data_IF_459764746554
#
_entry.id   IF_459764746554
#
_cell.length_a   1.000
_cell.length_b   1.000
_cell.length_c   1.000
_cell.angle_alpha   90.00
_cell.angle_beta   90.00
_cell.angle_gamma   90.00
#
_symmetry.space_group_name_H-M   'P 1'
#
loop_
_entity.id
_entity.type
_entity.pdbx_description
1 polymer ?
#
# COMPACT_ATOMS: atom_id res chain seq x y z
N UNK A 1 -12.16 -3.95 9.27
CA UNK A 1 -12.81 -2.60 9.14
C UNK A 1 -11.31 -2.42 9.45
N UNK A 2 -10.96 -1.12 9.48
CA UNK A 2 -9.88 -0.14 9.85
C UNK A 2 -8.72 -1.07 9.50
N UNK A 3 -8.17 -0.77 8.61
CA UNK A 3 -7.00 -0.87 7.75
C UNK A 3 -5.59 0.10 8.26
N UNK A 4 -4.68 -0.46 8.50
CA UNK A 4 -3.57 0.53 9.15
C UNK A 4 -2.39 0.81 7.51
N UNK A 5 -2.03 2.19 7.81
CA UNK A 5 -1.52 2.60 6.82
C UNK A 5 -0.04 2.18 7.23
N UNK A 6 1.22 1.66 6.27
CA UNK A 6 2.32 1.96 6.94
C UNK A 6 3.34 2.60 6.41
N UNK A 7 3.36 2.72 5.29
CA UNK A 7 3.96 4.29 4.26
C UNK A 7 3.05 4.79 3.44
N UNK A 8 3.52 6.50 3.83
CA UNK A 8 2.78 7.02 2.69
C UNK A 8 4.38 7.72 2.22
N UNK A 9 4.40 7.59 0.75
CA UNK A 9 5.70 8.55 0.10
C UNK A 9 4.78 8.91 -1.40
N UNK A 10 5.82 9.95 -2.13
CA UNK A 10 5.78 10.65 -3.19
C UNK A 10 5.99 10.26 -4.11
N UNK A 11 7.61 9.37 -4.07
CA UNK A 11 7.73 8.87 -5.70
C UNK A 11 7.50 7.63 -5.27
N UNK A 12 6.39 7.00 -6.77
CA UNK A 12 6.24 5.79 -6.93
C UNK A 12 7.28 4.74 -7.32
N UNK A 13 8.67 5.17 -7.77
CA UNK A 13 9.47 4.38 -8.15
C UNK A 13 9.84 3.38 -6.87
N UNK A 14 10.17 3.67 -5.82
CA UNK A 14 10.30 3.43 -4.50
C UNK A 14 9.83 2.10 -4.12
N UNK A 15 8.70 2.09 -4.83
CA UNK A 15 7.43 0.50 -4.26
C UNK A 15 7.05 -0.40 -5.67
N UNK A 16 7.59 0.30 -6.80
CA UNK A 16 7.41 -0.45 -8.01
C UNK A 16 8.17 -1.75 -8.15
N UNK A 17 7.85 -2.91 -8.12
CA UNK A 17 8.85 -4.02 -8.46
C UNK A 17 9.35 -4.05 -9.70
N UNK A 18 10.34 -4.93 -9.84
CA UNK A 18 10.95 -4.70 -11.57
C UNK A 18 10.14 -5.97 -11.98
N UNK A 19 9.83 -5.12 -13.46
CA UNK A 19 8.89 -5.23 -14.64
C UNK A 19 7.51 -4.97 -13.90
N UNK A 20 7.52 -4.05 -12.93
CA UNK A 20 5.77 -3.28 -12.85
C UNK A 20 4.79 -4.21 -12.13
N UNK A 21 3.54 -3.20 -11.35
CA UNK A 21 2.65 -4.51 -10.94
C UNK A 21 2.09 -4.66 -11.95
N UNK A 22 1.60 -6.23 -11.88
CA UNK A 22 0.65 -7.12 -12.72
C UNK A 22 -0.62 -6.70 -13.47
N UNK A 23 -1.04 -6.48 -14.28
CA UNK A 23 -1.90 -5.37 -14.99
C UNK A 23 -1.77 -3.49 -14.71
N UNK A 24 -1.40 -3.21 -13.68
CA UNK A 24 -1.45 -1.98 -13.63
C UNK A 24 -0.03 -1.39 -14.24
N UNK A 25 1.54 -2.03 -14.02
CA UNK A 25 2.48 -1.26 -14.61
C UNK A 25 3.35 0.09 -13.11
N UNK A 26 3.84 0.79 -13.51
CA UNK A 26 4.79 1.59 -13.06
C UNK A 26 3.38 2.35 -12.41
N UNK A 27 4.20 2.17 -10.61
CA UNK A 27 3.36 3.70 -10.12
C UNK A 27 4.33 5.14 -10.73
N UNK A 28 3.31 6.33 -10.49
CA UNK A 28 3.93 7.55 -10.89
C UNK A 28 3.97 8.39 -10.06
N UNK A 29 2.88 8.61 -9.00
CA UNK A 29 2.32 9.09 -8.63
C UNK A 29 2.60 9.03 -7.13
N UNK A 30 2.08 9.98 -5.77
CA UNK A 30 2.12 9.61 -4.71
C UNK A 30 1.51 8.59 -4.28
N UNK A 31 1.73 7.72 -2.93
CA UNK A 31 1.04 6.63 -2.98
C UNK A 31 0.83 5.92 -1.28
N UNK A 32 0.30 5.13 -1.22
CA UNK A 32 0.39 4.55 0.49
C UNK A 32 -0.20 2.47 0.88
N UNK A 33 0.86 2.99 1.46
CA UNK A 33 0.61 1.33 1.44
C UNK A 33 -0.11 1.01 2.46
N UNK A 34 -0.96 0.08 2.67
CA UNK A 34 -2.10 -0.62 2.95
C UNK A 34 -1.37 -1.86 3.81
N UNK A 35 -1.91 -1.93 5.55
CA UNK A 35 -1.93 -3.47 5.66
C UNK A 35 -2.87 -4.76 4.92
N UNK A 36 -2.57 -5.43 4.54
CA UNK A 36 -3.36 -6.77 3.97
C UNK A 36 -4.36 -6.39 2.68
N UNK A 37 -4.87 -6.90 2.93
CA UNK A 37 -6.01 -6.94 1.10
C UNK A 37 -7.17 -5.74 1.20
N UNK A 38 -7.37 -5.54 -0.09
CA UNK A 38 -8.12 -4.23 -0.42
C UNK A 38 -9.32 -5.18 -1.53
N UNK A 39 -10.65 -5.07 -1.25
CA UNK A 39 -11.61 -5.18 -2.06
C UNK A 39 -11.41 -4.44 -3.41
N UNK A 40 -11.58 -5.47 -4.19
CA UNK A 40 -11.63 -5.19 -6.13
C UNK A 40 -10.31 -5.79 -6.48
N UNK A 41 -10.26 -5.57 -8.00
CA UNK A 41 -9.16 -5.90 -9.39
C UNK A 41 -7.90 -4.98 -8.89
N UNK A 42 -6.96 -5.01 -9.50
CA UNK A 42 -5.79 -3.86 -9.73
C UNK A 42 -6.58 -2.61 -10.38
N UNK A 43 -6.33 -1.41 -10.86
CA UNK A 43 -6.23 -0.43 -11.18
C UNK A 43 -8.43 0.37 -10.70
N UNK A 44 -8.64 -0.63 -9.70
CA UNK A 44 -10.05 -0.15 -9.22
C UNK A 44 -9.92 1.00 -8.24
N UNK A 45 -10.97 2.20 -8.87
CA UNK A 45 -10.96 3.68 -7.94
C UNK A 45 -11.47 3.15 -6.52
N UNK A 46 -10.34 3.72 -5.29
CA UNK A 46 -10.76 2.57 -3.86
C UNK A 46 -10.82 4.33 -3.23
N UNK A 47 -11.97 4.24 -2.53
CA UNK A 47 -12.12 5.57 -1.59
C UNK A 47 -11.67 5.27 0.00
N UNK A 48 -10.41 6.19 0.54
CA UNK A 48 -10.03 5.94 2.11
C UNK A 48 -11.13 6.74 2.67
N UNK A 49 -11.55 6.56 3.76
CA UNK A 49 -12.45 7.23 4.76
C UNK A 49 -11.63 6.84 6.39
N UNK A 50 -11.77 8.25 6.89
CA UNK A 50 -11.73 7.67 8.12
C UNK A 50 -12.22 6.81 9.23
N UNK A 51 -11.84 6.21 10.15
CA UNK A 51 -12.72 4.91 10.88
C UNK A 51 -13.73 5.94 11.52
N UNK A 52 -15.24 5.36 11.51
CA UNK A 52 -16.16 5.76 12.30
C UNK A 52 -15.74 5.44 14.08
N UNK A 53 -15.61 4.23 14.13
CA UNK A 53 -15.21 3.66 15.55
C UNK A 53 -13.73 3.22 15.80
N UNK A 54 -13.33 4.18 16.51
CA UNK A 54 -11.82 4.47 17.30
C UNK A 54 -11.59 3.12 17.68
N UNK A 55 -10.94 2.12 17.36
CA UNK A 55 -10.55 0.39 17.89
C UNK A 55 -9.51 1.30 18.80
N UNK A 56 -9.73 1.34 20.15
CA UNK A 56 -8.53 2.26 20.89
C UNK A 56 -7.28 1.17 20.50
N UNK A 57 -6.87 0.20 20.08
CA UNK A 57 -5.15 -0.14 19.34
C UNK A 57 -4.41 1.70 19.21
N UNK A 58 -4.30 2.42 19.99
CA UNK A 58 -3.59 3.49 20.35
C UNK A 58 -2.30 2.62 20.14
N UNK A 59 -2.01 2.17 18.85
CA UNK A 59 -0.11 1.63 18.76
C UNK A 59 0.25 3.17 18.56
N UNK A 60 1.66 3.37 19.98
CA UNK A 60 2.57 4.25 20.29
C UNK A 60 3.18 4.85 19.20
N UNK A 61 3.68 3.86 18.41
CA UNK A 61 4.45 4.46 17.21
C UNK A 61 4.28 4.14 16.10
N UNK A 62 4.42 5.12 14.95
CA UNK A 62 4.92 5.02 13.87
C UNK A 62 5.15 3.29 13.37
N UNK A 63 4.79 3.00 11.98
CA UNK A 63 5.43 1.70 11.59
C UNK A 63 6.73 1.66 10.99
N UNK A 64 7.49 1.58 11.51
CA UNK A 64 8.86 1.21 10.89
C UNK A 64 8.82 0.50 9.90
N UNK A 65 9.02 0.59 8.50
CA UNK A 65 8.73 -0.03 7.19
C UNK A 65 10.66 -0.64 6.96
N UNK A 66 10.53 -1.67 7.40
CA UNK A 66 12.75 -1.48 7.09
C UNK A 66 12.95 -2.66 5.95
N UNK A 67 12.12 -2.76 4.94
CA UNK A 67 11.75 -3.60 3.86
C UNK A 67 10.73 -3.15 2.89
N UNK A 68 10.71 -3.12 1.66
CA UNK A 68 10.31 -3.39 0.75
C UNK A 68 10.49 -4.08 0.07
N UNK A 69 9.71 -5.40 -0.58
CA UNK A 69 9.96 -6.37 -1.56
C UNK A 69 9.88 -5.43 -2.77
N UNK A 70 10.68 -5.81 -3.82
CA UNK A 70 10.83 -4.86 -5.14
C UNK A 70 11.01 -6.00 -6.53
N UNK A 71 11.12 -6.96 -6.13
CA UNK A 71 11.02 -8.73 -6.80
C UNK A 71 9.87 -8.87 -7.70
N UNK A 72 10.49 -9.00 -8.61
CA UNK A 72 9.18 -9.57 -9.81
C UNK A 72 7.87 -9.98 -9.25
N UNK A 73 6.67 -9.91 -9.68
CA UNK A 73 5.39 -10.72 -9.41
C UNK A 73 5.38 -11.48 -10.72
N UNK A 74 5.88 -11.48 -11.55
CA UNK A 74 5.62 -12.37 -12.83
C UNK A 74 6.67 -13.62 -12.58
N UNK A 75 6.24 -14.57 -12.94
CA UNK A 75 7.07 -16.31 -12.76
C UNK A 75 8.25 -16.08 -12.95
N UNK A 76 8.91 -16.92 -12.12
CA UNK A 76 10.08 -17.34 -12.82
C UNK A 76 10.50 -18.11 -14.01
#
# INVERSE_FOLDING_TARGET
LNKRILKIGDKGEEVTPKGGFLHYGDVRNSYVIIHGSIPGPSKRLIRLRQPIRDTGMKLPEAPQVTFVSLESKQGV
#
